data_IF_344372479717
#
_entry.id   IF_344372479717
#
_cell.length_a   1.000
_cell.length_b   1.000
_cell.length_c   1.000
_cell.angle_alpha   90.00
_cell.angle_beta   90.00
_cell.angle_gamma   90.00
#
_symmetry.space_group_name_H-M   'P 1'
#
loop_
_entity.id
_entity.type
_entity.pdbx_description
1 polymer ?
#
# COMPACT_ATOMS: atom_id res chain seq x y z
N UNK A 1 0.76 -26.51 -13.27
CA UNK A 1 -0.02 -24.84 -12.89
C UNK A 1 1.01 -24.25 -12.91
N UNK A 2 0.74 -22.71 -13.53
CA UNK A 2 1.78 -21.80 -13.82
C UNK A 2 2.74 -21.69 -12.84
N UNK A 3 4.15 -21.63 -12.97
CA UNK A 3 4.69 -21.69 -11.94
C UNK A 3 4.95 -20.30 -11.08
N UNK A 4 4.49 -19.30 -11.78
CA UNK A 4 3.89 -17.96 -11.17
C UNK A 4 2.89 -18.19 -10.21
N UNK A 5 1.41 -19.09 -9.99
CA UNK A 5 0.49 -19.38 -9.55
C UNK A 5 1.14 -20.04 -8.52
N UNK A 6 1.88 -21.15 -8.46
CA UNK A 6 2.79 -21.59 -7.29
C UNK A 6 3.32 -20.70 -6.37
N UNK A 7 4.53 -19.68 -7.24
CA UNK A 7 5.36 -18.97 -6.19
C UNK A 7 4.11 -17.86 -5.37
N UNK A 8 3.30 -17.53 -6.06
CA UNK A 8 2.21 -16.58 -5.94
C UNK A 8 1.20 -16.98 -3.99
N UNK A 9 0.98 -18.45 -4.50
CA UNK A 9 0.36 -19.15 -3.68
C UNK A 9 1.12 -19.24 -2.22
N UNK A 10 2.67 -19.67 -2.17
CA UNK A 10 3.26 -19.92 -1.55
C UNK A 10 3.88 -18.28 -0.66
N UNK A 11 3.77 -17.45 -1.31
CA UNK A 11 4.31 -16.16 -0.84
C UNK A 11 3.21 -15.92 -0.56
N UNK A 12 1.89 -15.83 -0.12
CA UNK A 12 0.55 -15.49 0.79
C UNK A 12 0.57 -16.37 1.42
N UNK A 13 0.97 -17.80 1.25
CA UNK A 13 0.84 -18.73 2.50
C UNK A 13 1.76 -18.11 3.58
N UNK A 14 3.04 -17.58 2.69
CA UNK A 14 4.12 -17.04 3.77
C UNK A 14 3.92 -16.14 4.76
N UNK A 15 3.67 -15.23 3.83
CA UNK A 15 2.81 -13.87 4.40
C UNK A 15 1.67 -14.20 6.07
N UNK A 16 0.48 -15.36 5.58
CA UNK A 16 -0.73 -15.50 6.71
C UNK A 16 0.44 -16.42 7.34
N UNK A 17 0.56 -17.47 7.35
CA UNK A 17 1.27 -18.32 8.16
C UNK A 17 2.78 -17.25 9.00
N UNK A 18 3.30 -16.69 9.03
CA UNK A 18 3.54 -15.10 9.62
C UNK A 18 2.82 -14.40 10.62
N UNK A 19 1.49 -13.83 10.24
CA UNK A 19 0.61 -13.37 11.08
C UNK A 19 0.12 -14.08 12.22
N UNK A 20 0.30 -15.80 12.01
CA UNK A 20 -0.27 -17.08 13.00
C UNK A 20 1.00 -17.06 13.42
N UNK A 21 2.25 -17.44 13.56
CA UNK A 21 2.84 -18.32 14.03
C UNK A 21 3.84 -16.96 14.90
N UNK A 22 3.06 -16.10 14.37
CA UNK A 22 4.05 -14.49 15.32
C UNK A 22 5.72 -14.45 14.66
N UNK A 23 5.98 -14.97 13.38
CA UNK A 23 7.60 -15.22 13.02
C UNK A 23 7.85 -13.49 12.85
N UNK A 24 8.98 -12.95 13.17
CA UNK A 24 9.70 -11.54 13.09
C UNK A 24 10.13 -11.28 11.61
N UNK A 25 9.39 -12.34 10.44
CA UNK A 25 9.82 -12.01 9.29
C UNK A 25 9.10 -10.68 8.88
N UNK A 26 9.37 -9.87 7.66
CA UNK A 26 8.95 -8.79 7.22
C UNK A 26 8.44 -8.90 6.06
N UNK A 27 7.16 -8.46 5.91
CA UNK A 27 6.62 -8.94 3.72
C UNK A 27 7.72 -8.65 3.44
N UNK A 28 8.09 -8.09 2.59
CA UNK A 28 9.07 -7.77 1.81
C UNK A 28 10.67 -8.70 1.94
N UNK A 29 10.70 -9.34 3.06
CA UNK A 29 11.83 -10.18 3.03
C UNK A 29 11.11 -11.65 2.09
N UNK A 30 9.89 -11.97 2.58
CA UNK A 30 8.74 -13.07 1.69
C UNK A 30 8.77 -12.84 -0.07
N UNK A 31 8.21 -11.40 0.11
CA UNK A 31 8.12 -10.76 -1.25
C UNK A 31 9.90 -11.12 -2.35
N UNK A 32 10.96 -11.05 -1.44
CA UNK A 32 12.01 -11.15 -2.19
C UNK A 32 12.36 -12.67 -1.94
N UNK A 33 11.81 -13.21 -1.07
CA UNK A 33 12.30 -15.03 -1.39
C UNK A 33 11.00 -15.53 -2.35
N UNK A 34 10.56 -14.70 -2.62
CA UNK A 34 9.16 -15.16 -3.68
C UNK A 34 9.92 -14.82 -5.46
N UNK A 35 10.58 -13.67 -5.43
CA UNK A 35 11.33 -13.22 -6.52
C UNK A 35 12.60 -13.89 -6.78
N UNK A 36 13.09 -14.20 -5.72
CA UNK A 36 14.30 -15.20 -6.48
C UNK A 36 14.30 -16.67 -6.51
N UNK A 37 13.10 -17.28 -5.77
CA UNK A 37 12.93 -18.38 -6.57
C UNK A 37 12.37 -18.19 -8.12
N UNK A 38 11.81 -17.44 -8.37
CA UNK A 38 10.98 -16.49 -10.14
C UNK A 38 12.62 -16.85 -10.59
N UNK A 39 13.24 -15.91 -10.42
CA UNK A 39 14.77 -15.81 -11.09
C UNK A 39 15.77 -17.23 -11.14
N UNK A 40 15.47 -17.74 -10.09
CA UNK A 40 16.39 -19.22 -10.08
C UNK A 40 15.48 -20.33 -11.35
N UNK A 41 14.45 -20.40 -11.35
CA UNK A 41 13.62 -21.18 -12.46
C UNK A 41 14.25 -20.53 -14.08
N UNK A 42 14.71 -19.54 -14.17
CA UNK A 42 15.08 -18.87 -15.10
C UNK A 42 14.43 -18.67 -16.34
N UNK A 43 13.25 -18.54 -15.98
CA UNK A 43 11.70 -18.78 -16.69
C UNK A 43 11.77 -16.98 -17.21
N UNK A 44 12.19 -15.91 -16.21
CA UNK A 44 12.58 -14.30 -16.31
C UNK A 44 13.97 -14.29 -16.17
N UNK A 45 14.46 -13.37 -17.22
CA UNK A 45 15.79 -13.27 -17.03
C UNK A 45 15.87 -11.94 -15.99
N UNK A 46 17.22 -11.58 -15.48
CA UNK A 46 17.53 -10.78 -14.46
C UNK A 46 17.09 -9.30 -14.87
N UNK A 47 17.89 -9.27 -16.18
CA UNK A 47 17.37 -7.98 -16.98
C UNK A 47 16.04 -7.42 -17.56
N UNK A 48 14.95 -8.64 -17.50
CA UNK A 48 13.55 -8.16 -17.51
C UNK A 48 12.56 -7.92 -16.60
N UNK A 49 13.33 -8.80 -15.49
CA UNK A 49 12.93 -7.94 -13.84
C UNK A 49 13.34 -6.88 -13.58
N UNK A 50 14.16 -6.40 -13.86
CA UNK A 50 14.65 -5.06 -13.60
C UNK A 50 14.06 -3.97 -14.37
N UNK A 51 14.10 -4.39 -15.81
CA UNK A 51 13.30 -3.48 -16.63
C UNK A 51 11.17 -3.46 -16.22
N UNK A 52 10.97 -4.32 -15.29
CA UNK A 52 9.67 -4.46 -15.19
C UNK A 52 9.06 -3.19 -13.30
N UNK A 53 10.22 -3.10 -12.98
CA UNK A 53 10.04 -2.30 -12.10
C UNK A 53 9.68 -0.86 -12.74
N UNK A 54 8.37 -0.46 -12.18
CA UNK A 54 8.25 1.06 -12.67
C UNK A 54 8.62 2.21 -11.26
N UNK A 55 9.88 3.03 -12.00
CA UNK A 55 10.13 3.57 -11.02
C UNK A 55 9.17 5.28 -10.85
N UNK A 56 8.44 5.79 -12.08
CA UNK A 56 7.34 6.63 -11.80
C UNK A 56 6.53 6.39 -10.33
N UNK A 57 5.82 4.96 -10.23
CA UNK A 57 5.37 4.81 -9.29
C UNK A 57 5.73 4.94 -7.68
N UNK A 58 7.15 3.93 -7.75
CA UNK A 58 7.77 4.48 -6.68
C UNK A 58 7.90 5.73 -6.51
N UNK A 59 8.26 6.93 -7.00
CA UNK A 59 8.50 8.46 -6.69
C UNK A 59 7.09 8.71 -6.26
N UNK A 60 6.29 8.36 -7.04
CA UNK A 60 4.85 8.38 -7.08
C UNK A 60 4.31 8.47 -5.45
N UNK A 61 4.36 7.67 -4.94
CA UNK A 61 4.39 6.94 -3.75
C UNK A 61 5.08 7.42 -2.76
N UNK A 62 6.47 7.73 -3.18
CA UNK A 62 7.19 8.84 -1.92
C UNK A 62 7.01 9.96 -1.81
N UNK A 63 6.46 10.69 -3.08
CA UNK A 63 6.09 12.15 -3.10
C UNK A 63 4.76 11.68 -2.18
N UNK A 64 3.81 11.41 -2.25
CA UNK A 64 2.60 11.37 -1.28
C UNK A 64 2.92 11.26 -0.06
N UNK A 65 4.04 10.13 0.43
CA UNK A 65 4.35 10.16 2.04
C UNK A 65 5.07 11.72 2.10
N UNK A 66 5.67 12.34 1.67
CA UNK A 66 6.37 13.48 2.18
C UNK A 66 5.12 14.63 2.13
N UNK A 67 4.19 14.30 0.97
CA UNK A 67 3.30 15.05 0.95
C UNK A 67 2.46 14.97 2.27
N UNK A 68 2.32 13.89 2.67
CA UNK A 68 1.26 13.54 3.96
C UNK A 68 1.74 14.03 4.78
N UNK A 69 3.37 13.47 5.39
CA UNK A 69 3.60 13.98 6.65
C UNK A 69 4.47 15.67 6.59
N UNK A 70 4.36 16.76 5.52
CA UNK A 70 4.06 18.07 5.51
C UNK A 70 2.91 18.37 5.53
N UNK A 71 1.98 18.09 5.20
CA UNK A 71 0.80 18.37 5.92
C UNK A 71 0.30 17.79 6.57
N UNK A 72 0.46 16.98 7.55
CA UNK A 72 0.81 16.61 9.20
C UNK A 72 1.36 17.35 10.29
N UNK A 73 2.67 17.55 10.02
CA UNK A 73 4.03 18.24 10.67
C UNK A 73 3.03 19.85 10.48
N UNK A 74 2.71 20.73 9.10
CA UNK A 74 2.16 21.86 9.49
C UNK A 74 0.93 22.21 9.92
N UNK A 75 -0.08 20.71 10.74
CA UNK A 75 -0.69 20.95 11.48
C UNK A 75 -2.16 21.49 10.47
N UNK A 76 -1.97 21.83 9.41
CA UNK A 76 -3.17 21.84 8.39
C UNK A 76 -4.18 21.38 8.51
N UNK A 77 -3.91 19.72 8.75
CA UNK A 77 -5.09 18.72 9.07
C UNK A 77 -5.44 19.20 10.08
N UNK A 78 -5.22 19.31 11.15
CA UNK A 78 -5.84 19.14 12.55
C UNK A 78 -6.75 20.92 12.37
N UNK A 79 -6.17 21.81 12.44
CA UNK A 79 -6.86 23.07 11.93
C UNK A 79 -8.14 22.70 10.94
N UNK A 80 -7.72 22.07 10.07
CA UNK A 80 -9.08 21.96 8.87
C UNK A 80 -10.19 20.79 9.71
N UNK A 81 -9.59 19.41 10.16
CA UNK A 81 -10.92 19.14 11.13
C UNK A 81 -11.31 19.59 12.14
N UNK A 82 -10.69 20.64 12.92
CA UNK A 82 -11.56 21.70 13.77
C UNK A 82 -12.13 22.54 13.51
N UNK A 83 -11.72 22.93 11.80
CA UNK A 83 -12.85 24.04 11.48
C UNK A 83 -13.98 23.48 10.78
N UNK A 84 -13.71 22.36 10.71
CA UNK A 84 -15.31 21.39 9.13
C UNK A 84 -15.66 20.60 9.96
N UNK A 85 -15.51 19.71 11.11
CA UNK A 85 -15.74 18.63 11.59
C UNK A 85 -15.85 19.17 13.28
N UNK A 86 -15.80 19.70 13.88
CA UNK A 86 -16.11 20.45 14.89
C UNK A 86 -16.07 19.72 16.73
N UNK A 87 -15.60 20.09 17.52
CA UNK A 87 -15.87 19.13 18.64
C UNK A 87 -16.71 18.20 19.01
N UNK A 88 -17.90 18.29 18.36
CA UNK A 88 -19.63 18.13 18.67
C UNK A 88 -19.36 16.90 17.90
N UNK A 89 -19.34 16.28 17.19
CA UNK A 89 -19.09 15.68 16.29
C UNK A 89 -19.50 13.92 16.85
N UNK A 90 -20.39 13.02 17.06
CA UNK A 90 -20.41 11.74 17.56
C UNK A 90 -19.29 11.16 16.60
N UNK A 91 -18.53 9.99 17.23
CA UNK A 91 -18.21 9.17 16.64
C UNK A 91 -18.75 8.54 15.01
N UNK A 92 -20.14 8.08 15.32
CA UNK A 92 -20.48 7.90 14.15
C UNK A 92 -20.85 8.56 12.77
N UNK A 93 -20.95 9.67 12.96
CA UNK A 93 -21.07 10.69 12.13
C UNK A 93 -19.77 11.54 11.72
N UNK A 94 -18.79 11.29 12.56
CA UNK A 94 -17.12 11.70 12.02
C UNK A 94 -16.58 10.34 11.25
N UNK A 95 -17.46 9.09 11.24
CA UNK A 95 -17.09 7.71 10.37
C UNK A 95 -17.65 8.03 9.03
N UNK A 96 -18.96 7.96 9.41
CA UNK A 96 -19.74 8.50 7.81
C UNK A 96 -19.22 9.58 7.30
N UNK A 97 -18.70 10.32 7.76
CA UNK A 97 -18.52 11.59 7.10
C UNK A 97 -16.91 11.19 6.18
N UNK A 98 -16.12 10.70 6.91
CA UNK A 98 -14.66 10.45 6.52
C UNK A 98 -15.28 9.17 4.99
N UNK A 99 -16.14 8.24 5.26
CA UNK A 99 -16.19 6.90 4.65
C UNK A 99 -16.79 7.12 3.28
N UNK A 100 -18.21 8.09 3.37
CA UNK A 100 -19.06 8.97 2.51
C UNK A 100 -18.37 9.91 1.43
N UNK A 101 -17.22 11.14 2.19
CA UNK A 101 -16.32 12.11 2.04
C UNK A 101 -15.18 11.60 0.98
N UNK A 102 -14.59 10.22 1.69
CA UNK A 102 -13.42 10.28 0.73
C UNK A 102 -13.99 9.16 -0.36
N UNK A 103 -15.04 8.41 -0.29
CA UNK A 103 -15.44 7.38 -0.95
C UNK A 103 -15.95 8.75 -2.27
N UNK A 104 -16.63 9.72 -2.19
CA UNK A 104 -17.42 10.83 -3.08
C UNK A 104 -15.80 11.26 -3.82
N UNK A 105 -14.66 11.48 -2.93
CA UNK A 105 -13.15 12.14 -3.35
C UNK A 105 -12.78 10.95 -4.04
N UNK A 106 -12.77 9.68 -3.92
CA UNK A 106 -12.15 8.66 -4.67
C UNK A 106 -13.28 8.43 -5.96
N UNK A 107 -14.47 8.83 -5.90
CA UNK A 107 -14.63 8.70 -7.23
C UNK A 107 -15.07 9.81 -8.37
N UNK A 108 -14.08 10.27 -7.99
CA UNK A 108 -14.02 11.99 -8.76
C UNK A 108 -12.38 11.75 -9.07
N UNK A 109 -12.13 11.77 -7.93
CA UNK A 109 -10.61 11.74 -7.83
C UNK A 109 -10.01 10.27 -7.95
N UNK A 110 -9.19 9.68 -9.05
CA UNK A 110 -8.77 8.51 -9.27
C UNK A 110 -8.18 7.99 -8.06
N UNK A 111 -8.74 6.97 -7.41
CA UNK A 111 -8.29 6.62 -6.44
C UNK A 111 -6.90 5.49 -6.43
N UNK A 112 -5.86 5.82 -7.32
CA UNK A 112 -5.32 5.55 -8.04
C UNK A 112 -5.03 5.65 -9.66
N UNK A 113 -4.02 6.51 -9.66
CA UNK A 113 -3.77 6.47 -11.69
C UNK A 113 -3.12 5.49 -12.30
N UNK A 114 -2.75 5.03 -12.17
CA UNK A 114 -1.53 3.69 -13.24
C UNK A 114 -2.07 2.48 -12.25
#
# INVERSE_FOLDING_TARGET
>A
MSLALLVLLLVFLGIALRQVFRIPLKIWQIMGAGAALVLFTGKISLMSAWASIDWSIIFFLWGMFVLGQALEESGYLSEFVARFLGSQCSPRKLVAIIVFGMGLFSAILMNDTL
#
